data_IF_414289944560
#
_entry.id   IF_414289944560
#
_cell.length_a   1.000
_cell.length_b   1.000
_cell.length_c   1.000
_cell.angle_alpha   90.00
_cell.angle_beta   90.00
_cell.angle_gamma   90.00
#
_symmetry.space_group_name_H-M   'P 1'
#
loop_
_entity.id
_entity.type
_entity.pdbx_description
1 polymer ?
#
# COMPACT_ATOMS: atom_id res chain seq x y z
N UNK A 1 -17.42 -2.46 14.44
CA UNK A 1 -15.80 -2.26 15.08
C UNK A 1 -15.37 -1.80 13.19
N UNK A 2 -14.32 -0.96 13.42
CA UNK A 2 -13.42 -0.59 12.28
C UNK A 2 -11.95 -0.87 13.60
N UNK A 3 -12.02 -2.02 13.26
CA UNK A 3 -10.51 -2.11 13.56
C UNK A 3 -9.33 -1.15 13.12
N UNK A 4 -9.21 -0.28 14.17
CA UNK A 4 -7.75 0.28 14.00
C UNK A 4 -6.60 -0.06 13.67
N UNK A 5 -6.36 -0.89 12.62
CA UNK A 5 -5.10 -0.58 11.66
C UNK A 5 -4.85 0.55 10.78
N UNK A 6 -3.78 0.83 11.13
CA UNK A 6 -3.41 1.78 10.32
C UNK A 6 -2.88 1.32 9.17
N UNK A 7 -3.55 2.47 7.98
CA UNK A 7 -3.58 2.19 6.36
C UNK A 7 -2.31 2.20 5.94
N UNK A 8 -2.45 0.54 5.15
CA UNK A 8 -0.88 0.43 4.50
C UNK A 8 -0.26 1.07 3.69
N UNK A 9 1.09 1.06 3.58
CA UNK A 9 2.32 2.29 3.32
C UNK A 9 2.10 2.70 1.63
N UNK A 10 1.01 1.82 1.19
CA UNK A 10 0.15 2.34 -0.08
C UNK A 10 -0.81 3.10 -0.09
N UNK A 11 -1.93 2.90 0.96
CA UNK A 11 -2.93 3.53 0.90
C UNK A 11 -2.50 5.20 1.48
N UNK A 12 -1.83 4.53 2.36
CA UNK A 12 -1.25 5.84 3.30
C UNK A 12 -0.92 7.08 2.41
N UNK A 13 0.16 6.80 1.47
CA UNK A 13 1.00 7.57 0.77
C UNK A 13 -0.37 7.87 -0.47
N UNK A 14 -1.27 7.03 -1.47
CA UNK A 14 -2.43 7.45 -2.03
C UNK A 14 -3.21 7.84 -1.98
N UNK A 15 -3.60 8.15 -0.33
CA UNK A 15 -4.54 9.01 0.60
C UNK A 15 -6.10 8.46 0.35
N UNK A 16 -5.89 6.81 0.17
CA UNK A 16 -7.31 6.05 -0.39
C UNK A 16 -7.37 5.14 1.34
N UNK A 17 -8.70 4.70 1.15
CA UNK A 17 -9.42 4.08 2.31
C UNK A 17 -8.22 2.55 2.71
N UNK A 18 -7.74 1.90 3.06
CA UNK A 18 -7.10 1.09 3.02
C UNK A 18 -7.96 -0.26 3.57
N UNK A 19 -8.92 -1.32 3.11
CA UNK A 19 -9.86 -2.26 3.41
C UNK A 19 -9.05 -3.54 3.36
N UNK A 20 -10.00 -4.47 3.99
CA UNK A 20 -9.33 -6.40 3.90
C UNK A 20 -8.59 -6.86 2.89
N UNK A 21 -9.40 -6.14 1.96
CA UNK A 21 -8.72 -6.99 0.59
C UNK A 21 -7.88 -6.13 -0.22
N UNK A 22 -6.99 -5.38 0.24
CA UNK A 22 -6.35 -4.72 -0.05
C UNK A 22 -4.53 -5.36 -0.44
N UNK A 23 -4.58 -5.81 -1.82
CA UNK A 23 -3.40 -6.27 -2.37
C UNK A 23 -2.35 -5.87 -2.10
N UNK A 24 -2.07 -4.55 -1.53
CA UNK A 24 -0.76 -3.70 -0.77
C UNK A 24 -0.66 -4.11 0.30
N UNK A 25 -1.45 -4.44 1.32
CA UNK A 25 -1.16 -4.60 2.99
C UNK A 25 -0.29 -5.89 2.88
N UNK A 26 -0.53 -6.73 2.25
CA UNK A 26 0.71 -7.86 2.74
C UNK A 26 2.08 -7.43 2.50
N UNK A 27 2.49 -6.61 1.68
CA UNK A 27 3.75 -6.32 0.87
C UNK A 27 4.45 -4.89 1.49
N UNK A 28 3.23 -4.43 1.40
CA UNK A 28 4.17 -2.81 1.93
C UNK A 28 3.25 -2.16 3.58
N UNK A 29 3.44 -2.48 4.60
CA UNK A 29 3.10 -2.35 6.14
C UNK A 29 3.23 -1.12 6.21
N UNK A 30 2.66 -0.62 7.49
CA UNK A 30 1.93 0.86 7.68
C UNK A 30 3.71 1.17 8.77
N UNK A 31 4.45 -0.01 8.85
CA UNK A 31 5.74 0.16 9.65
C UNK A 31 6.49 0.83 8.63
N UNK A 32 6.84 0.31 7.58
CA UNK A 32 7.97 1.31 6.41
C UNK A 32 6.88 1.32 5.43
N UNK A 33 7.12 3.12 5.14
CA UNK A 33 6.37 3.60 4.15
C UNK A 33 7.52 4.15 2.92
N UNK A 34 8.71 4.36 3.41
CA UNK A 34 9.66 4.18 2.54
C UNK A 34 10.05 3.29 1.61
N UNK A 35 9.84 2.13 1.62
CA UNK A 35 9.44 1.21 0.84
C UNK A 35 8.55 1.33 -0.33
N UNK A 36 7.35 1.66 0.25
CA UNK A 36 6.20 1.51 -1.17
C UNK A 36 6.59 3.04 -1.79
N UNK A 37 7.36 4.26 -1.42
CA UNK A 37 7.84 5.57 -2.00
C UNK A 37 8.82 4.78 -2.58
N UNK A 38 9.73 4.49 -2.78
CA UNK A 38 10.65 4.05 -3.61
C UNK A 38 10.21 3.28 -4.49
N UNK A 39 9.51 1.66 -4.44
CA UNK A 39 8.48 1.47 -5.39
C UNK A 39 8.00 2.03 -6.95
N UNK A 40 7.21 2.46 -5.70
CA UNK A 40 6.08 3.46 -6.56
C UNK A 40 7.14 4.74 -7.19
N UNK A 41 7.79 5.03 -6.76
CA UNK A 41 9.15 6.02 -7.82
C UNK A 41 9.75 5.15 -9.04
N UNK A 42 9.75 4.00 -9.27
CA UNK A 42 10.29 3.27 -10.13
C UNK A 42 9.26 2.96 -10.83
N UNK A 43 8.51 2.03 -10.34
CA UNK A 43 7.71 1.25 -11.12
C UNK A 43 5.90 1.92 -11.32
N UNK A 44 5.60 2.76 -10.58
CA UNK A 44 4.45 3.37 -10.67
C UNK A 44 3.06 2.58 -10.08
N UNK A 45 2.23 3.14 -9.57
CA UNK A 45 1.50 2.34 -8.63
C UNK A 45 0.63 1.16 -9.38
N UNK A 46 0.50 1.74 -10.81
CA UNK A 46 -0.44 0.75 -11.48
C UNK A 46 0.35 -0.17 -12.04
N UNK A 47 1.63 -0.25 -12.27
CA UNK A 47 2.61 -1.52 -12.56
C UNK A 47 3.07 -2.36 -11.11
N UNK A 48 3.02 -1.51 -10.30
CA UNK A 48 2.86 -2.69 -9.10
C UNK A 48 1.80 -3.37 -8.93
N UNK A 49 0.59 -2.62 -9.14
CA UNK A 49 -0.85 -3.35 -9.11
C UNK A 49 -0.93 -4.52 -10.20
N UNK A 50 -0.18 -4.56 -11.14
CA UNK A 50 -0.18 -5.66 -12.51
C UNK A 50 0.68 -6.51 -11.86
N UNK A 51 1.70 -6.40 -11.48
CA UNK A 51 2.78 -7.26 -10.78
C UNK A 51 2.27 -8.43 -9.71
N UNK A 52 1.60 -7.68 -8.22
CA UNK A 52 0.73 -7.98 -7.88
C UNK A 52 -0.50 -8.83 -7.96
N UNK A 53 -1.12 -8.59 -8.66
CA UNK A 53 -2.20 -9.66 -9.61
C UNK A 53 -1.86 -10.99 -10.45
#
# INVERSE_FOLDING_TARGET
MGSGSSPCASCKLLRRRCTQECIFAPYFPSDDPRKFAIVHKVFGASNISKMLQ
#
